data_IF_351409146307
#
_entry.id   IF_351409146307
#
_cell.length_a   1.000
_cell.length_b   1.000
_cell.length_c   1.000
_cell.angle_alpha   90.00
_cell.angle_beta   90.00
_cell.angle_gamma   90.00
#
_symmetry.space_group_name_H-M   'P 1'
#
loop_
_entity.id
_entity.type
_entity.pdbx_description
1 polymer ?
#
# COMPACT_ATOMS: atom_id res chain seq x y z
N UNK A 1 14.15 -12.07 23.36
CA UNK A 1 13.57 -10.94 22.13
C UNK A 1 14.35 -10.15 21.91
N UNK A 2 14.96 -9.49 20.89
CA UNK A 2 16.30 -8.86 20.17
C UNK A 2 15.25 -7.70 19.83
N UNK A 3 15.52 -6.54 20.77
CA UNK A 3 15.15 -4.81 19.64
C UNK A 3 15.67 -4.95 18.52
N UNK A 4 15.86 -3.61 17.63
CA UNK A 4 15.98 -3.34 17.10
C UNK A 4 17.72 -2.52 17.81
N UNK A 5 18.84 -2.83 16.86
CA UNK A 5 20.05 -2.46 17.99
C UNK A 5 20.26 -3.45 18.97
N UNK A 6 19.37 -4.55 19.27
CA UNK A 6 19.45 -5.13 20.02
C UNK A 6 20.48 -6.21 20.43
N UNK A 7 21.48 -6.69 21.33
CA UNK A 7 21.81 -7.66 21.51
C UNK A 7 21.28 -9.17 21.65
N UNK A 8 21.73 -10.21 21.47
CA UNK A 8 21.30 -11.80 21.69
C UNK A 8 22.47 -12.08 22.41
N UNK A 9 22.15 -13.38 23.18
CA UNK A 9 23.46 -14.28 23.79
C UNK A 9 22.56 -15.91 24.25
N UNK A 10 23.24 -16.82 24.02
CA UNK A 10 23.13 -18.06 24.64
C UNK A 10 24.20 -18.28 25.27
N UNK A 11 24.77 -18.99 26.24
CA UNK A 11 25.57 -20.00 26.70
C UNK A 11 25.06 -21.69 26.76
N UNK A 12 26.17 -22.06 26.01
CA UNK A 12 26.35 -23.13 25.38
C UNK A 12 27.25 -24.15 25.81
N UNK A 13 27.16 -25.39 26.01
CA UNK A 13 28.02 -26.01 26.26
C UNK A 13 29.32 -26.06 25.40
N UNK A 14 30.65 -26.75 26.04
CA UNK A 14 31.58 -26.60 24.97
C UNK A 14 31.84 -28.37 24.34
N UNK A 15 31.94 -27.67 22.96
CA UNK A 15 32.10 -28.70 22.09
C UNK A 15 31.05 -29.13 21.14
N UNK A 16 29.59 -28.93 21.62
CA UNK A 16 28.69 -28.79 21.15
C UNK A 16 28.80 -28.14 19.91
N UNK A 17 27.27 -28.54 18.58
CA UNK A 17 27.07 -27.90 17.38
C UNK A 17 25.54 -27.28 17.96
N UNK A 18 25.57 -26.20 17.25
CA UNK A 18 24.76 -25.23 17.57
C UNK A 18 24.37 -24.32 16.19
N UNK A 19 22.95 -24.05 15.91
CA UNK A 19 22.60 -23.27 14.85
C UNK A 19 21.50 -22.11 15.32
N UNK A 20 21.94 -20.90 15.37
CA UNK A 20 20.96 -19.90 15.39
C UNK A 20 20.40 -19.09 14.00
N UNK A 21 18.99 -19.42 14.17
CA UNK A 21 18.07 -18.82 13.10
C UNK A 21 16.99 -17.72 13.70
N UNK A 22 17.31 -16.91 13.03
CA UNK A 22 16.54 -15.55 13.49
C UNK A 22 15.31 -15.55 12.86
N UNK A 23 14.20 -15.26 13.43
CA UNK A 23 12.43 -15.28 12.82
C UNK A 23 11.85 -14.24 13.36
N UNK A 24 11.24 -13.69 12.94
CA UNK A 24 10.08 -12.40 12.61
C UNK A 24 9.32 -12.19 10.83
N UNK A 25 7.63 -12.10 11.47
CA UNK A 25 7.15 -12.15 10.59
C UNK A 25 6.86 -10.55 9.89
N UNK A 26 6.66 -10.31 8.20
CA UNK A 26 7.31 -9.20 7.59
C UNK A 26 8.91 -9.08 7.68
N UNK A 27 9.61 -9.95 7.93
CA UNK A 27 11.31 -9.94 7.89
C UNK A 27 11.56 -10.72 7.21
N UNK A 28 12.67 -10.99 6.31
CA UNK A 28 13.95 -11.42 5.91
C UNK A 28 15.10 -11.15 6.92
N UNK A 29 16.16 -12.48 7.16
CA UNK A 29 17.36 -11.98 7.36
C UNK A 29 18.50 -12.68 6.96
N UNK A 30 19.38 -11.53 7.02
CA UNK A 30 20.96 -12.34 6.30
C UNK A 30 22.20 -11.92 7.33
N UNK A 31 22.77 -13.46 7.34
CA UNK A 31 22.51 -14.79 7.00
C UNK A 31 21.09 -14.95 7.16
N UNK A 32 20.39 -16.17 6.64
CA UNK A 32 19.32 -16.78 7.22
C UNK A 32 19.62 -17.70 8.81
N UNK A 33 20.58 -18.13 8.43
CA UNK A 33 20.80 -19.14 9.93
C UNK A 33 22.41 -19.28 10.01
N UNK A 34 22.98 -19.63 10.77
CA UNK A 34 24.17 -19.87 11.31
C UNK A 34 24.56 -20.76 11.99
N UNK A 35 25.02 -22.03 11.61
CA UNK A 35 25.46 -22.84 11.90
C UNK A 35 27.05 -22.66 12.69
N UNK A 36 27.27 -23.22 13.83
CA UNK A 36 28.41 -23.45 14.77
C UNK A 36 28.61 -24.47 14.98
N UNK A 37 30.08 -25.32 14.64
CA UNK A 37 30.26 -26.86 15.01
C UNK A 37 31.63 -26.77 16.21
N UNK A 38 31.44 -27.94 17.03
CA UNK A 38 32.67 -28.39 18.01
C UNK A 38 32.62 -26.54 18.80
N UNK A 39 31.86 -26.18 19.61
CA UNK A 39 32.38 -24.60 19.77
C UNK A 39 32.83 -24.77 20.94
N UNK A 40 34.39 -24.18 21.05
CA UNK A 40 34.92 -24.45 22.71
C UNK A 40 35.88 -23.23 22.98
N UNK A 41 34.97 -22.15 21.66
CA UNK A 41 35.57 -20.33 22.11
C UNK A 41 34.10 -19.77 22.50
N UNK A 42 33.88 -18.45 22.51
CA UNK A 42 33.04 -17.62 22.68
C UNK A 42 32.71 -17.43 20.76
N UNK A 43 31.79 -17.60 20.46
CA UNK A 43 31.37 -17.19 19.09
C UNK A 43 30.47 -15.75 18.91
N UNK A 44 30.61 -15.18 17.51
CA UNK A 44 29.82 -14.16 17.09
C UNK A 44 29.00 -13.88 15.80
N UNK A 45 28.01 -14.35 15.82
CA UNK A 45 27.18 -13.97 14.58
C UNK A 45 26.41 -12.74 14.53
N UNK A 46 26.08 -12.02 13.66
CA UNK A 46 25.64 -10.69 13.02
C UNK A 46 24.20 -11.12 11.87
N UNK A 47 23.22 -10.37 12.32
CA UNK A 47 22.08 -10.80 11.18
C UNK A 47 21.31 -9.12 10.87
N UNK A 48 21.57 -9.20 9.59
CA UNK A 48 20.66 -7.75 9.28
C UNK A 48 19.25 -8.14 8.83
N UNK A 49 18.40 -7.51 9.49
CA UNK A 49 16.49 -7.82 9.07
C UNK A 49 16.36 -6.57 7.95
N UNK A 50 15.96 -7.53 6.73
CA UNK A 50 15.57 -6.83 5.71
C UNK A 50 13.84 -6.96 5.55
N UNK A 51 13.22 -5.62 5.78
CA UNK A 51 11.71 -5.47 5.51
C UNK A 51 11.01 -6.21 4.02
N UNK A 52 10.34 -7.44 4.05
CA UNK A 52 9.42 -7.75 3.08
C UNK A 52 8.55 -6.95 2.24
N UNK A 53 8.45 -6.77 1.36
CA UNK A 53 7.66 -5.41 0.85
C UNK A 53 6.65 -6.06 -0.67
N UNK A 54 5.82 -5.71 -0.63
CA UNK A 54 4.75 -5.86 -1.80
C UNK A 54 4.44 -4.29 -2.40
N UNK A 55 3.99 -4.50 -3.75
CA UNK A 55 3.07 -3.12 -4.22
C UNK A 55 1.34 -3.49 -4.04
N UNK A 56 0.78 -1.86 -4.41
CA UNK A 56 -0.55 -1.79 -4.76
C UNK A 56 -0.39 -1.10 -5.56
N UNK A 57 -0.95 -1.41 -6.64
CA UNK A 57 -0.55 -1.19 -7.63
C UNK A 57 -2.43 -1.11 -8.90
N UNK A 58 -2.34 0.02 -9.74
CA UNK A 58 -3.83 -0.17 -10.65
C UNK A 58 -3.30 1.03 -11.79
N UNK A 59 -4.54 1.26 -12.34
CA UNK A 59 -4.97 2.20 -13.00
C UNK A 59 -6.06 3.14 -12.89
N UNK A 60 -6.43 4.36 -13.37
CA UNK A 60 -6.94 5.31 -13.09
C UNK A 60 -7.95 5.67 -14.28
N UNK A 61 -9.34 5.61 -14.88
CA UNK A 61 -10.17 6.15 -16.22
C UNK A 61 -10.84 7.19 -15.78
N UNK A 62 -11.41 7.70 -16.91
CA UNK A 62 -12.47 8.94 -16.93
C UNK A 62 -12.12 10.41 -16.20
N UNK A 63 -10.56 10.39 -15.79
CA UNK A 63 -10.64 11.95 -15.67
C UNK A 63 -8.77 11.77 -15.78
N UNK A 64 -8.40 13.02 -15.95
CA UNK A 64 -7.04 13.41 -15.70
C UNK A 64 -6.98 13.88 -14.26
N UNK A 65 -5.55 14.25 -13.70
CA UNK A 65 -5.26 15.17 -12.22
C UNK A 65 -5.80 14.42 -11.05
N UNK A 66 -6.29 12.83 -11.35
CA UNK A 66 -6.86 12.16 -9.81
C UNK A 66 -5.90 11.64 -8.71
N UNK A 67 -5.98 12.15 -7.82
CA UNK A 67 -4.79 12.37 -6.46
C UNK A 67 -5.39 10.75 -5.95
N UNK A 68 -4.85 9.78 -6.12
CA UNK A 68 -4.86 8.60 -5.47
C UNK A 68 -4.09 8.72 -4.21
N UNK A 69 -4.59 8.36 -3.08
CA UNK A 69 -4.22 8.79 -1.42
C UNK A 69 -3.95 6.99 -0.97
N UNK A 70 -2.82 6.42 -0.82
CA UNK A 70 -2.48 5.29 0.28
C UNK A 70 -2.50 6.43 1.40
N UNK A 71 -3.44 5.23 2.41
CA UNK A 71 -3.30 5.08 3.88
C UNK A 71 -3.11 4.01 4.91
N UNK A 72 -2.63 4.19 5.78
CA UNK A 72 -2.58 2.88 6.75
C UNK A 72 -1.03 2.64 7.47
N UNK A 73 -0.30 1.49 7.51
CA UNK A 73 0.67 1.36 8.23
C UNK A 73 1.47 2.61 7.53
N UNK A 74 1.61 2.47 6.03
CA UNK A 74 1.81 3.64 5.33
C UNK A 74 1.27 4.88 5.02
N UNK A 75 1.64 6.09 4.67
CA UNK A 75 1.05 7.07 3.78
C UNK A 75 1.67 7.46 2.70
N UNK A 76 0.95 7.67 1.86
CA UNK A 76 1.44 8.63 0.08
C UNK A 76 0.25 8.95 -0.60
N UNK A 77 0.75 9.68 -1.71
CA UNK A 77 -0.36 10.24 -2.65
C UNK A 77 0.44 10.31 -3.83
N UNK A 78 -0.47 10.39 -4.55
CA UNK A 78 0.22 10.61 -6.80
C UNK A 78 -0.93 10.88 -6.79
N UNK A 79 -0.37 11.69 -8.24
CA UNK A 79 -1.12 12.21 -8.77
C UNK A 79 -1.52 11.55 -10.47
N UNK A 80 -2.82 11.05 -10.81
CA UNK A 80 -2.88 10.18 -12.06
C UNK A 80 -3.67 10.59 -13.31
N UNK A 81 -2.85 10.92 -14.75
CA UNK A 81 -3.74 11.05 -15.90
C UNK A 81 -4.81 9.90 -16.10
N UNK A 82 -5.99 10.55 -16.92
CA UNK A 82 -6.64 9.80 -17.99
C UNK A 82 -6.30 8.14 -18.26
N UNK A 83 -5.85 6.86 -18.05
CA UNK A 83 -5.60 5.92 -18.34
C UNK A 83 -4.21 5.85 -17.77
N UNK A 84 -3.78 6.54 -16.81
CA UNK A 84 -2.75 6.17 -16.54
C UNK A 84 -2.62 5.02 -15.20
N UNK A 85 -1.00 5.03 -14.74
CA UNK A 85 -0.87 3.96 -13.65
C UNK A 85 -0.75 4.52 -12.78
N UNK A 86 -0.92 3.73 -11.56
CA UNK A 86 -0.04 4.04 -10.38
C UNK A 86 0.41 2.54 -9.39
N UNK A 87 1.37 2.74 -8.48
CA UNK A 87 2.10 2.11 -7.77
C UNK A 87 2.31 2.84 -6.33
N UNK A 88 2.39 1.82 -5.46
CA UNK A 88 2.80 2.41 -4.16
C UNK A 88 3.84 0.85 -3.36
N UNK A 89 4.71 0.96 -2.82
CA UNK A 89 5.53 -0.10 -1.75
C UNK A 89 5.01 0.18 -0.68
N UNK A 90 4.84 -1.28 -0.06
CA UNK A 90 3.83 -1.34 1.17
C UNK A 90 4.68 -2.63 1.83
N UNK A 91 4.67 -2.44 3.05
CA UNK A 91 5.13 -3.75 4.07
C UNK A 91 4.48 -4.97 4.23
N UNK A 92 4.91 -6.31 4.16
CA UNK A 92 4.25 -7.44 4.06
C UNK A 92 3.44 -7.11 5.64
N UNK A 93 2.68 -7.72 5.40
CA UNK A 93 1.10 -7.92 6.46
C UNK A 93 0.58 -6.44 7.31
N UNK A 94 0.87 -5.59 6.34
CA UNK A 94 0.53 -4.41 6.87
C UNK A 94 -1.42 -4.03 5.82
N UNK A 95 -1.84 -2.85 6.65
CA UNK A 95 -3.45 -3.05 6.34
C UNK A 95 -3.46 -0.89 5.54
N UNK A 96 -3.99 -1.40 4.56
CA UNK A 96 -3.54 -0.29 3.99
C UNK A 96 -4.93 -0.32 3.04
N UNK A 97 -5.25 1.46 2.85
CA UNK A 97 -6.61 1.83 1.58
C UNK A 97 -6.13 2.39 0.71
N UNK A 98 -6.47 2.45 -0.10
CA UNK A 98 -6.31 3.49 -1.68
C UNK A 98 -7.50 3.92 -1.90
N UNK A 99 -7.65 4.99 -1.86
CA UNK A 99 -8.83 6.62 -1.75
C UNK A 99 -8.54 7.43 -3.25
N UNK A 100 -9.00 7.61 -4.46
CA UNK A 100 -9.18 8.26 -5.64
C UNK A 100 -10.00 9.67 -5.21
N UNK A 101 -9.49 10.34 -5.47
CA UNK A 101 -9.95 11.73 -5.25
C UNK A 101 -10.02 12.83 -6.44
N UNK A 102 -11.15 13.41 -7.38
CA UNK A 102 -11.15 14.68 -7.95
C UNK A 102 -11.91 15.19 -7.70
N UNK A 103 -12.29 16.73 -7.86
CA UNK A 103 -13.48 17.69 -7.84
C UNK A 103 -14.47 17.49 -8.68
N UNK A 104 -15.64 17.52 -8.40
CA UNK A 104 -16.49 17.48 -9.56
C UNK A 104 -16.85 15.95 -10.20
N UNK A 105 -15.64 14.61 -9.53
CA UNK A 105 -15.92 13.71 -10.12
C UNK A 105 -16.14 12.56 -8.94
N UNK A 106 -16.86 11.12 -9.33
CA UNK A 106 -17.24 10.27 -8.37
C UNK A 106 -16.68 9.12 -9.06
N UNK A 107 -15.66 8.19 -7.92
CA UNK A 107 -15.09 7.38 -8.44
C UNK A 107 -15.86 5.92 -7.95
N UNK A 108 -16.02 4.59 -8.42
CA UNK A 108 -16.02 3.37 -8.68
C UNK A 108 -15.07 2.37 -8.55
N UNK A 109 -14.27 1.53 -7.78
CA UNK A 109 -14.64 1.84 -6.41
C UNK A 109 -14.62 3.24 -5.54
N UNK A 110 -15.39 3.91 -4.48
CA UNK A 110 -15.01 5.16 -3.95
C UNK A 110 -13.40 4.93 -3.26
N UNK A 111 -13.14 3.77 -2.88
CA UNK A 111 -11.86 3.17 -2.23
C UNK A 111 -11.42 1.41 -2.33
N UNK A 112 -10.99 1.08 -1.62
CA UNK A 112 -10.14 0.05 -1.25
C UNK A 112 -9.36 -0.28 -0.37
N UNK A 113 -9.92 -1.32 0.95
CA UNK A 113 -8.87 -1.49 1.84
C UNK A 113 -8.60 -3.06 1.22
N UNK A 114 -6.84 -2.97 1.51
CA UNK A 114 -6.46 -4.14 1.99
C UNK A 114 -6.03 -4.67 3.21
N UNK A 115 -6.10 -5.87 4.23
CA UNK A 115 -5.86 -6.35 5.21
C UNK A 115 -4.52 -7.12 5.38
N UNK A 116 -3.51 -6.88 6.01
CA UNK A 116 -2.55 -8.54 6.22
C UNK A 116 -2.28 -8.42 4.75
N UNK A 117 -1.22 -7.23 4.03
CA UNK A 117 -0.75 -7.33 2.58
C UNK A 117 0.16 -8.92 2.66
N UNK A 118 -0.34 -9.79 1.58
CA UNK A 118 0.97 -11.15 1.71
C UNK A 118 1.62 -11.29 0.36
N UNK A 119 1.28 -10.31 -0.50
CA UNK A 119 1.46 -10.44 -1.83
C UNK A 119 0.74 -8.88 -2.56
N UNK A 120 1.42 -8.95 -3.79
CA UNK A 120 1.02 -7.65 -4.87
C UNK A 120 -0.23 -7.65 -4.98
N UNK A 121 -1.10 -6.31 -4.93
CA UNK A 121 -2.15 -6.42 -4.89
C UNK A 121 -2.47 -5.27 -6.08
N UNK A 122 -3.82 -5.43 -6.67
CA UNK A 122 -4.09 -4.43 -7.93
C UNK A 122 -5.69 -4.32 -7.72
N UNK A 123 -6.00 -3.03 -7.57
CA UNK A 123 -6.72 -1.79 -7.96
C UNK A 123 -7.37 -1.54 -8.94
N UNK A 124 -8.30 -1.14 -10.19
CA UNK A 124 -8.19 -0.41 -10.68
C UNK A 124 -9.51 0.89 -10.44
N UNK A 125 -9.52 2.26 -10.76
CA UNK A 125 -10.55 2.78 -10.43
C UNK A 125 -11.00 3.41 -11.94
N UNK A 126 -12.23 3.84 -11.81
CA UNK A 126 -13.21 4.45 -12.95
C UNK A 126 -13.69 5.78 -12.12
N UNK A 127 -13.96 6.85 -13.37
CA UNK A 127 -14.53 7.98 -12.43
C UNK A 127 -15.65 8.62 -13.25
N UNK A 128 -16.56 9.15 -12.99
CA UNK A 128 -17.55 9.68 -13.74
C UNK A 128 -18.09 11.46 -13.28
N UNK A 129 -17.72 11.76 -13.86
CA UNK A 129 -18.12 13.41 -13.94
C UNK A 129 -19.60 13.99 -13.10
N UNK A 130 -19.67 14.50 -12.60
CA UNK A 130 -21.23 14.88 -11.50
C UNK A 130 -21.68 15.90 -12.66
N UNK A 131 -23.07 15.77 -12.72
CA UNK A 131 -23.65 16.22 -14.02
C UNK A 131 -25.24 16.65 -12.52
N UNK A 132 -25.47 17.88 -12.79
CA UNK A 132 -26.81 18.16 -11.81
C UNK A 132 -27.56 18.79 -13.54
N UNK A 133 -29.28 19.04 -13.40
CA UNK A 133 -30.02 19.15 -14.19
C UNK A 133 -31.30 20.34 -13.75
N UNK A 134 -30.92 21.59 -14.36
CA UNK A 134 -32.01 22.82 -14.09
C UNK A 134 -32.60 22.05 -14.95
N UNK A 135 -34.03 22.41 -14.76
CA UNK A 135 -35.22 22.22 -15.44
C UNK A 135 -36.70 23.31 -14.60
N UNK A 136 -37.59 23.72 -15.30
CA UNK A 136 -38.94 24.19 -15.26
C UNK A 136 -39.79 24.32 -15.71
N UNK A 137 -40.81 25.18 -16.09
CA UNK A 137 -42.32 25.28 -16.60
C UNK A 137 -42.39 27.30 -16.92
N UNK A 138 -42.78 26.80 -18.62
CA UNK A 138 -43.20 27.88 -18.84
C UNK A 138 -44.45 27.76 -18.99
N UNK A 139 -45.27 28.75 -18.49
CA UNK A 139 -46.83 28.82 -18.80
C UNK A 139 -47.20 30.23 -19.10
N UNK A 140 -48.28 30.84 -19.87
CA UNK A 140 -49.11 31.95 -20.35
C UNK A 140 -48.69 32.26 -21.72
N UNK A 141 -47.77 31.60 -22.28
CA UNK A 141 -47.70 31.76 -23.94
C UNK A 141 -47.36 30.51 -24.65
N UNK A 142 -47.53 30.76 -25.64
CA UNK A 142 -46.65 29.42 -26.32
C UNK A 142 -45.41 30.21 -27.54
N UNK A 143 -44.77 28.98 -27.77
CA UNK A 143 -43.42 29.38 -28.54
C UNK A 143 -42.63 30.29 -27.86
N UNK A 144 -42.49 29.84 -26.42
CA UNK A 144 -41.19 30.94 -25.95
C UNK A 144 -40.05 29.97 -25.95
N UNK A 145 -38.56 30.34 -26.22
CA UNK A 145 -37.17 30.19 -26.23
C UNK A 145 -36.59 30.26 -24.74
N UNK A 146 -36.33 29.02 -24.22
CA UNK A 146 -35.50 29.28 -23.47
C UNK A 146 -34.00 29.14 -23.61
N UNK A 147 -32.96 30.22 -23.02
CA UNK A 147 -31.88 30.30 -23.44
C UNK A 147 -31.22 30.00 -22.37
N UNK A 148 -29.99 29.09 -22.23
CA UNK A 148 -29.19 28.98 -20.78
C UNK A 148 -27.56 29.23 -21.48
N UNK A 149 -27.01 30.52 -20.50
CA UNK A 149 -25.74 30.96 -21.31
C UNK A 149 -24.77 30.70 -19.48
N UNK A 150 -23.66 31.16 -20.01
CA UNK A 150 -22.14 30.71 -18.52
C UNK A 150 -21.43 31.62 -19.04
#
# INVERSE_FOLDING_TARGET
MVNDGGSYSFTVAEGGNYTITPTKSGYTFTPSSRTFNNVTSNQTQNFTANVITYTISGTVSGADGVTITLSGDTSGSLVVNDGGSYSFTVAEGGNYTITPTKSGYTFTPSSRTFSNVTADQIQNFTSIHITYTISGTVSGADGVTVTLSG
#
